data_IF_396799657436
#
_entry.id   IF_396799657436
#
_cell.length_a   1.000
_cell.length_b   1.000
_cell.length_c   1.000
_cell.angle_alpha   90.00
_cell.angle_beta   90.00
_cell.angle_gamma   90.00
#
_symmetry.space_group_name_H-M   'P 1'
#
loop_
_entity.id
_entity.type
_entity.pdbx_description
1 polymer ?
#
# COMPACT_ATOMS: atom_id res chain seq x y z
N UNK A 1 4.63 17.26 17.91
CA UNK A 1 3.36 16.19 17.26
C UNK A 1 2.72 16.63 17.11
N UNK A 2 1.56 16.14 15.85
CA UNK A 2 0.34 16.56 15.90
C UNK A 2 -0.94 15.85 17.74
N UNK A 3 -1.65 16.44 17.26
CA UNK A 3 -2.59 16.44 17.94
C UNK A 3 -3.93 16.29 17.42
N UNK A 4 -4.78 15.02 17.64
CA UNK A 4 -5.84 14.83 17.00
C UNK A 4 -6.95 14.22 17.76
N UNK A 5 -8.45 14.99 17.89
CA UNK A 5 -9.33 14.20 18.02
C UNK A 5 -10.10 13.85 17.52
N UNK A 6 -10.21 12.29 17.92
CA UNK A 6 -11.44 11.02 16.85
C UNK A 6 -12.23 11.36 17.99
N UNK A 7 -13.53 11.20 16.94
CA UNK A 7 -15.31 10.54 17.36
C UNK A 7 -15.02 9.19 17.13
N UNK A 8 -15.62 8.36 18.42
CA UNK A 8 -15.82 7.28 18.32
C UNK A 8 -17.48 7.14 18.46
N UNK A 9 -17.84 5.99 18.67
CA UNK A 9 -19.11 5.45 18.69
C UNK A 9 -18.85 4.76 20.53
N UNK A 10 -19.56 4.15 21.08
CA UNK A 10 -19.60 3.55 22.48
C UNK A 10 -18.96 2.21 22.11
N UNK A 11 -19.86 1.85 20.94
CA UNK A 11 -19.38 0.43 20.70
C UNK A 11 -18.04 0.48 20.09
N UNK A 12 -17.88 1.18 18.52
CA UNK A 12 -16.08 1.89 18.70
C UNK A 12 -14.97 1.65 19.79
N UNK A 13 -15.48 1.83 20.51
CA UNK A 13 -14.34 2.80 22.16
C UNK A 13 -14.16 0.84 22.91
N UNK A 14 -15.54 0.38 22.75
CA UNK A 14 -15.22 -0.97 23.24
C UNK A 14 -14.67 -1.86 22.18
N UNK A 15 -15.15 -1.53 21.43
CA UNK A 15 -14.34 -2.89 20.48
C UNK A 15 -12.99 -2.54 20.22
N UNK A 16 -12.53 -1.44 20.63
CA UNK A 16 -11.01 -0.82 20.86
C UNK A 16 -10.43 -1.37 21.90
N UNK A 17 -11.00 -1.18 22.94
CA UNK A 17 -10.16 -1.34 24.37
C UNK A 17 -10.04 -3.20 24.50
N UNK A 18 -9.97 -3.97 23.62
CA UNK A 18 -9.54 -4.94 23.40
C UNK A 18 -8.22 -5.08 22.96
N UNK A 19 -8.08 -4.01 21.87
CA UNK A 19 -6.59 -4.32 21.28
C UNK A 19 -5.46 -3.38 22.20
N UNK A 20 -5.77 -2.89 23.63
CA UNK A 20 -4.80 -1.83 24.66
C UNK A 20 -5.46 -0.45 24.37
N UNK A 21 -4.63 0.08 24.90
CA UNK A 21 -4.37 1.60 25.49
C UNK A 21 -5.40 2.38 24.04
N UNK A 22 -6.42 2.89 24.45
CA UNK A 22 -7.61 3.70 23.30
C UNK A 22 -6.72 4.58 22.70
N UNK A 23 -6.10 5.44 22.90
CA UNK A 23 -4.72 6.32 22.27
C UNK A 23 -3.92 5.61 21.53
N UNK A 24 -3.28 4.28 21.74
CA UNK A 24 -2.19 3.97 21.11
C UNK A 24 -2.70 3.24 19.79
N UNK A 25 -4.26 2.31 20.72
CA UNK A 25 -4.82 1.76 19.48
C UNK A 25 -5.50 2.51 18.10
N UNK A 26 -5.75 3.62 18.51
CA UNK A 26 -6.40 4.53 17.57
C UNK A 26 -5.04 5.52 16.60
N UNK A 27 -3.83 5.57 17.06
CA UNK A 27 -3.15 6.04 16.57
C UNK A 27 -2.09 5.12 15.46
N UNK A 28 -2.20 3.70 16.31
CA UNK A 28 -1.95 2.51 15.19
C UNK A 28 -2.41 2.44 13.98
N UNK A 29 -3.94 2.64 14.55
CA UNK A 29 -5.05 2.15 13.64
C UNK A 29 -5.03 2.85 12.06
N UNK A 30 -5.04 4.70 12.85
CA UNK A 30 -4.91 5.53 11.80
C UNK A 30 -2.84 5.39 10.54
N UNK A 31 -2.14 4.69 11.41
CA UNK A 31 -0.87 4.57 10.80
C UNK A 31 -1.50 3.95 9.62
N UNK A 32 -1.95 2.81 10.22
CA UNK A 32 -1.56 1.14 8.76
C UNK A 32 -2.70 1.96 8.24
N UNK A 33 -3.78 2.54 7.97
CA UNK A 33 -4.76 2.98 7.39
C UNK A 33 -4.00 4.10 6.12
N UNK A 34 -3.55 4.55 6.62
CA UNK A 34 -2.81 5.75 5.74
C UNK A 34 -1.56 5.15 4.89
N UNK A 35 -0.87 4.25 5.52
CA UNK A 35 0.31 3.41 4.97
C UNK A 35 -0.39 2.45 4.18
N UNK A 36 -1.45 1.98 3.88
CA UNK A 36 -2.85 0.91 2.95
C UNK A 36 -2.79 1.71 2.25
N UNK A 37 -3.28 3.03 2.47
CA UNK A 37 -3.93 3.85 1.18
C UNK A 37 -2.67 4.31 0.59
N UNK A 38 -1.42 4.79 0.91
CA UNK A 38 -0.28 5.15 -0.09
C UNK A 38 0.31 3.95 -0.92
N UNK A 39 -0.17 3.04 -0.39
CA UNK A 39 0.07 1.80 -1.20
C UNK A 39 -0.60 1.83 -2.16
N UNK A 40 -1.72 1.50 -2.01
CA UNK A 40 -2.94 2.33 -3.16
C UNK A 40 -3.21 2.55 -4.14
N UNK A 41 -2.54 3.89 -3.55
CA UNK A 41 -1.68 4.94 -4.89
C UNK A 41 -0.97 4.83 -5.58
N UNK A 42 0.50 3.56 -5.08
CA UNK A 42 1.65 3.50 -5.45
C UNK A 42 1.26 2.45 -6.78
N UNK A 43 0.24 1.46 -6.07
CA UNK A 43 0.15 0.24 -6.91
C UNK A 43 -1.00 0.91 -8.26
N UNK A 44 -2.02 2.52 -8.04
CA UNK A 44 -2.60 2.79 -8.89
C UNK A 44 -2.05 3.48 -10.11
N UNK A 45 -0.44 4.76 -9.60
CA UNK A 45 -0.05 4.95 -10.31
C UNK A 45 1.39 4.00 -11.05
N UNK A 46 1.10 3.04 -10.61
CA UNK A 46 2.43 2.06 -11.23
C UNK A 46 1.32 1.31 -12.13
N UNK A 47 0.26 1.18 -12.17
CA UNK A 47 -0.74 0.79 -13.87
C UNK A 47 -1.22 1.61 -14.46
N UNK A 48 -1.05 2.85 -13.76
CA UNK A 48 -1.19 4.20 -14.70
C UNK A 48 0.08 4.31 -15.59
N UNK A 49 1.24 3.63 -14.93
CA UNK A 49 2.37 3.93 -15.68
C UNK A 49 2.25 2.85 -16.71
N UNK A 50 2.40 1.37 -16.40
CA UNK A 50 2.32 0.71 -17.37
C UNK A 50 1.11 0.40 -18.19
N UNK A 51 0.24 1.07 -18.18
CA UNK A 51 -1.00 1.34 -19.27
C UNK A 51 -0.37 2.37 -20.33
N UNK A 52 0.28 3.49 -20.07
CA UNK A 52 0.94 4.43 -20.90
C UNK A 52 2.26 4.18 -21.20
N UNK A 53 3.05 3.37 -20.92
CA UNK A 53 4.29 2.72 -21.34
C UNK A 53 3.79 1.10 -20.92
N UNK A 54 3.25 0.98 -21.27
CA UNK A 54 3.45 -0.91 -21.71
C UNK A 54 4.58 -1.07 -22.48
N UNK A 55 5.83 -1.47 -21.43
CA UNK A 55 6.44 -2.04 -21.77
C UNK A 55 6.15 -3.11 -22.45
N UNK A 56 6.64 -3.05 -23.86
CA UNK A 56 6.58 -3.67 -24.66
C UNK A 56 7.49 -4.75 -24.80
N UNK A 57 7.68 -5.35 -23.87
CA UNK A 57 8.14 -6.85 -23.34
C UNK A 57 7.03 -7.55 -23.50
N UNK A 58 6.58 -7.85 -24.96
CA UNK A 58 6.14 -9.33 -25.53
C UNK A 58 7.17 -10.06 -24.83
N UNK A 59 6.46 -11.69 -23.99
CA UNK A 59 6.82 -12.57 -23.98
C UNK A 59 8.50 -12.86 -24.86
N UNK A 60 8.50 -12.73 -26.29
CA UNK A 60 9.61 -12.85 -27.63
C UNK A 60 10.89 -11.84 -26.88
N UNK A 61 10.17 -10.70 -26.48
CA UNK A 61 11.12 -9.41 -25.95
C UNK A 61 12.17 -10.37 -24.48
N UNK A 62 11.54 -10.57 -23.84
CA UNK A 62 11.91 -11.14 -22.57
C UNK A 62 12.68 -12.59 -23.21
N UNK A 63 12.33 -13.44 -24.19
CA UNK A 63 13.39 -14.43 -24.38
C UNK A 63 14.60 -14.08 -25.14
N UNK A 64 14.87 -12.82 -25.83
CA UNK A 64 15.94 -12.26 -26.34
C UNK A 64 16.44 -12.27 -25.77
N UNK A 65 16.10 -11.36 -24.25
CA UNK A 65 17.31 -11.21 -23.30
C UNK A 65 17.57 -12.39 -22.50
N UNK A 66 16.96 -12.92 -22.43
CA UNK A 66 17.50 -14.50 -21.96
C UNK A 66 18.20 -15.02 -22.32
N UNK A 67 18.13 -15.31 -23.60
CA UNK A 67 18.96 -15.61 -24.62
C UNK A 67 20.49 -15.22 -24.74
N UNK A 68 20.43 -13.49 -25.11
CA UNK A 68 21.39 -12.71 -24.84
C UNK A 68 22.11 -13.16 -24.03
N UNK A 69 21.89 -13.22 -22.76
CA UNK A 69 22.70 -13.53 -21.51
C UNK A 69 23.11 -14.80 -20.91
N UNK A 70 22.42 -15.56 -21.93
CA UNK A 70 23.17 -17.03 -21.94
C UNK A 70 24.10 -17.39 -22.80
N UNK A 71 24.48 -16.29 -23.52
CA UNK A 71 25.75 -16.54 -24.77
C UNK A 71 26.53 -15.66 -24.38
N UNK A 72 26.69 -15.25 -23.25
CA UNK A 72 28.12 -14.58 -22.57
C UNK A 72 28.66 -15.56 -21.57
#
# INVERSE_FOLDING_TARGET
>A
MPTISVRISDKGKKALDEYGPLSDTVREGVRLYLQAKKAEEALAKLRALQSKDRAKTTTLEELKLIREDRNR
#
